data_IF_084374634108
#
_entry.id   IF_084374634108
#
_cell.length_a   1.000
_cell.length_b   1.000
_cell.length_c   1.000
_cell.angle_alpha   90.00
_cell.angle_beta   90.00
_cell.angle_gamma   90.00
#
_symmetry.space_group_name_H-M   'P 1'
#
loop_
_entity.id
_entity.type
_entity.pdbx_description
1 polymer ?
#
# COMPACT_ATOMS: atom_id res chain seq x y z
N UNK A 1 34.68 10.56 -32.14
CA UNK A 1 34.24 10.38 -30.94
C UNK A 1 32.62 11.47 -30.33
N UNK A 2 31.93 11.04 -30.64
CA UNK A 2 31.11 11.61 -30.77
C UNK A 2 29.84 11.08 -30.53
N UNK A 3 28.58 11.50 -29.29
CA UNK A 3 27.38 11.21 -29.00
C UNK A 3 26.90 10.09 -29.03
N UNK A 4 27.53 8.95 -28.17
CA UNK A 4 26.74 7.94 -27.77
C UNK A 4 25.97 8.12 -26.30
N UNK A 5 25.85 8.93 -25.72
CA UNK A 5 25.14 9.71 -24.78
C UNK A 5 23.93 10.11 -24.54
N UNK A 6 23.67 11.05 -25.99
CA UNK A 6 22.42 11.38 -26.39
C UNK A 6 21.33 10.57 -26.64
N UNK A 7 21.55 8.99 -26.75
CA UNK A 7 20.25 8.03 -27.41
C UNK A 7 19.50 7.59 -26.36
N UNK A 8 18.39 8.06 -25.50
CA UNK A 8 17.52 8.40 -24.71
C UNK A 8 17.46 6.14 -24.38
N UNK A 9 17.91 5.88 -23.58
CA UNK A 9 17.80 4.53 -22.94
C UNK A 9 16.60 3.67 -22.30
N UNK A 10 15.96 3.17 -22.50
CA UNK A 10 14.92 2.68 -21.46
C UNK A 10 14.92 2.86 -20.35
N UNK A 11 14.17 3.59 -19.70
CA UNK A 11 14.61 3.40 -17.95
C UNK A 11 14.40 1.67 -17.15
N UNK A 12 15.32 1.46 -16.63
CA UNK A 12 15.38 0.45 -15.94
C UNK A 12 14.27 0.63 -14.80
N UNK A 13 13.45 -0.48 -14.44
CA UNK A 13 12.40 -0.70 -13.61
C UNK A 13 12.62 -0.93 -12.45
N UNK A 14 13.40 -0.13 -11.53
CA UNK A 14 13.62 0.05 -10.38
C UNK A 14 15.21 -1.09 -9.95
N UNK A 15 14.97 -1.54 -8.64
CA UNK A 15 15.69 -2.83 -7.99
C UNK A 15 14.97 -3.60 -8.63
N UNK A 16 15.51 -4.90 -9.07
CA UNK A 16 14.65 -6.01 -9.56
C UNK A 16 13.73 -6.90 -8.75
N UNK A 17 13.66 -6.36 -7.54
CA UNK A 17 12.43 -6.99 -6.92
C UNK A 17 11.53 -6.14 -6.40
N UNK A 18 11.49 -5.14 -6.67
CA UNK A 18 10.30 -4.00 -5.94
C UNK A 18 9.07 -3.99 -6.96
N UNK A 19 8.69 -4.53 -8.02
CA UNK A 19 7.60 -4.53 -8.57
C UNK A 19 6.81 -6.62 -8.17
N UNK A 20 7.77 -7.11 -8.38
CA UNK A 20 6.92 -8.24 -7.36
C UNK A 20 6.33 -8.63 -6.05
N UNK A 21 7.26 -7.55 -5.08
CA UNK A 21 6.70 -7.25 -3.67
C UNK A 21 5.75 -6.02 -3.24
N UNK A 22 5.90 -5.27 -4.66
CA UNK A 22 4.90 -4.63 -4.64
C UNK A 22 3.35 -5.08 -4.84
N UNK A 23 3.42 -5.93 -6.17
CA UNK A 23 2.18 -6.52 -6.59
C UNK A 23 2.17 -7.68 -5.73
N UNK A 24 2.43 -7.96 -4.87
CA UNK A 24 1.76 -9.31 -4.03
C UNK A 24 1.46 -8.55 -3.07
N UNK A 25 1.69 -7.11 -2.15
CA UNK A 25 1.04 -6.41 -1.44
C UNK A 25 -0.05 -5.94 -1.84
N UNK A 26 -0.40 -5.38 -2.79
CA UNK A 26 -1.21 -4.70 -3.84
C UNK A 26 -2.59 -5.73 -4.01
N UNK A 27 -2.01 -6.77 -4.82
CA UNK A 27 -2.99 -7.66 -5.01
C UNK A 27 -3.29 -8.88 -4.56
N UNK A 28 -2.38 -9.65 -3.28
CA UNK A 28 -2.58 -10.24 -2.75
C UNK A 28 -3.13 -9.94 -0.62
N UNK A 29 -1.97 -9.09 0.15
CA UNK A 29 -2.48 -8.39 0.84
C UNK A 29 -3.79 -8.02 1.15
N UNK A 30 -4.05 -6.97 0.32
CA UNK A 30 -4.45 -5.47 0.59
C UNK A 30 -6.53 -6.14 0.42
N UNK A 31 -6.31 -7.26 -0.59
CA UNK A 31 -8.08 -7.78 -0.48
C UNK A 31 -8.18 -8.70 0.87
N UNK A 32 -7.50 -9.45 1.07
CA UNK A 32 -7.06 -10.54 2.43
C UNK A 32 -7.71 -9.21 3.75
N UNK A 33 -6.82 -8.55 3.92
CA UNK A 33 -7.03 -7.52 4.61
C UNK A 33 -7.97 -6.29 5.07
N UNK A 34 -8.66 -6.18 3.88
CA UNK A 34 -10.24 -5.63 3.20
C UNK A 34 -11.31 -6.67 4.05
N UNK A 35 -11.01 -7.91 3.46
CA UNK A 35 -11.69 -9.45 4.01
C UNK A 35 -11.91 -9.27 5.34
N UNK A 36 -10.72 -9.01 6.25
CA UNK A 36 -10.49 -9.30 7.39
C UNK A 36 -11.54 -8.23 8.22
N UNK A 37 -10.92 -7.77 7.86
CA UNK A 37 -11.56 -5.96 8.26
C UNK A 37 -12.99 -6.07 8.27
N UNK A 38 -13.96 -6.38 6.77
CA UNK A 38 -15.17 -6.76 6.53
C UNK A 38 -15.27 -8.03 8.17
N UNK A 39 -15.06 -8.50 7.71
CA UNK A 39 -15.60 -10.29 8.63
C UNK A 39 -15.27 -9.66 10.43
N UNK A 40 -14.76 -8.54 10.53
CA UNK A 40 -14.62 -8.25 12.15
C UNK A 40 -15.42 -7.11 12.45
N UNK A 41 -15.91 -6.43 11.25
CA UNK A 41 -17.03 -5.38 11.23
C UNK A 41 -18.07 -6.10 11.61
N UNK A 42 -18.46 -7.56 10.74
CA UNK A 42 -19.58 -8.54 11.06
C UNK A 42 -19.94 -8.40 12.30
N UNK A 43 -18.29 -9.13 13.10
CA UNK A 43 -18.57 -9.55 14.46
C UNK A 43 -19.30 -8.95 15.16
N UNK A 44 -18.16 -7.26 15.68
CA UNK A 44 -18.55 -6.69 16.20
C UNK A 44 -19.79 -6.09 16.20
N UNK A 45 -20.69 -5.98 15.14
CA UNK A 45 -22.19 -5.10 15.01
C UNK A 45 -22.58 -6.32 15.95
N UNK A 46 -22.88 -8.02 15.10
CA UNK A 46 -23.56 -8.64 16.51
C UNK A 46 -23.41 -8.91 17.54
N UNK A 47 -21.53 -8.54 18.06
CA UNK A 47 -21.60 -8.93 19.78
C UNK A 47 -21.29 -7.68 19.95
N UNK A 48 -21.82 -6.55 19.75
CA UNK A 48 -21.34 -5.23 20.04
C UNK A 48 -21.37 -4.74 21.48
N UNK A 49 -21.95 -5.39 22.58
CA UNK A 49 -21.98 -4.84 24.26
C UNK A 49 -21.18 -5.84 24.62
N UNK A 50 -20.24 -7.00 23.88
CA UNK A 50 -19.36 -7.87 24.62
C UNK A 50 -18.10 -6.56 24.29
N UNK A 51 -17.79 -5.65 23.57
CA UNK A 51 -17.21 -5.05 23.32
C UNK A 51 -17.01 -3.76 24.30
N UNK A 52 -16.00 -2.89 24.71
CA UNK A 52 -15.17 -1.61 25.17
C UNK A 52 -15.73 -0.55 24.29
N UNK A 53 -15.73 -0.60 22.95
CA UNK A 53 -15.67 0.66 22.27
C UNK A 53 -16.39 0.10 20.83
N UNK A 54 -16.89 -0.57 20.79
CA UNK A 54 -17.64 -1.26 19.05
C UNK A 54 -17.67 -0.15 17.91
N UNK A 55 -18.43 0.71 18.73
CA UNK A 55 -18.62 2.00 17.45
C UNK A 55 -17.22 2.84 17.01
N UNK A 56 -16.51 3.29 17.81
CA UNK A 56 -14.99 3.47 17.06
C UNK A 56 -14.57 2.74 16.62
N UNK A 57 -14.72 1.08 16.91
CA UNK A 57 -13.60 0.69 16.61
C UNK A 57 -14.33 0.09 14.80
N UNK A 58 -15.38 -0.08 14.77
CA UNK A 58 -16.25 -0.24 13.40
C UNK A 58 -15.71 0.67 12.76
N UNK A 59 -16.05 2.13 12.94
CA UNK A 59 -15.61 3.36 12.10
C UNK A 59 -14.41 2.82 11.54
N UNK A 60 -13.32 2.66 12.49
CA UNK A 60 -12.03 2.54 12.00
C UNK A 60 -11.75 1.39 11.10
N UNK A 61 -12.33 -0.18 11.48
CA UNK A 61 -12.51 -1.09 10.49
C UNK A 61 -13.01 -0.99 9.09
N UNK A 62 -14.48 0.24 8.81
CA UNK A 62 -14.66 0.11 7.50
C UNK A 62 -13.92 1.19 7.12
N UNK A 63 -13.20 2.45 7.88
CA UNK A 63 -12.28 3.24 7.50
C UNK A 63 -10.96 2.37 6.48
N UNK A 64 -10.61 1.51 7.55
CA UNK A 64 -8.88 0.61 6.84
C UNK A 64 -9.77 -0.19 5.43
N UNK A 65 -10.85 -0.69 5.75
CA UNK A 65 -11.37 -1.79 4.43
C UNK A 65 -11.69 -0.77 3.25
N UNK A 66 -11.82 0.46 3.00
CA UNK A 66 -12.00 1.90 2.17
C UNK A 66 -10.26 1.89 1.50
N UNK A 67 -9.84 2.24 2.59
CA UNK A 67 -8.32 2.50 2.32
C UNK A 67 -7.50 1.76 1.96
N UNK A 68 -7.87 0.33 1.84
CA UNK A 68 -7.10 -0.84 1.32
C UNK A 68 -7.82 -1.23 -0.07
N UNK A 69 -8.76 -1.17 -0.07
CA UNK A 69 -9.71 -1.35 -1.58
C UNK A 69 -9.19 0.44 -2.72
N UNK A 70 -8.96 1.29 -1.69
CA UNK A 70 -8.90 2.35 -2.82
C UNK A 70 -7.22 2.24 -3.45
N UNK A 71 -6.34 1.57 -2.33
CA UNK A 71 -4.99 1.06 -2.71
C UNK A 71 -5.05 0.57 -3.14
N UNK A 72 -5.71 -0.83 -3.93
CA UNK A 72 -5.95 -1.85 -4.97
C UNK A 72 -6.22 -0.93 -6.08
N UNK A 73 -7.13 -0.09 -5.89
CA UNK A 73 -7.91 0.25 -7.03
C UNK A 73 -6.39 1.98 -7.92
N UNK A 74 -5.76 2.07 -7.13
CA UNK A 74 -4.66 2.92 -7.60
C UNK A 74 -3.68 1.79 -7.85
N UNK A 75 -3.65 0.97 -7.45
CA UNK A 75 -2.47 0.09 -7.71
C UNK A 75 -2.67 -0.56 -9.56
N UNK A 76 -4.21 -0.61 -9.83
CA UNK A 76 -4.41 -1.28 -10.90
C UNK A 76 -4.61 0.19 -12.09
N UNK A 77 -3.96 1.37 -11.46
CA UNK A 77 -4.30 2.34 -12.50
C UNK A 77 -2.81 2.99 -12.51
N UNK A 78 -1.68 2.32 -11.66
CA UNK A 78 -0.41 2.45 -11.61
C UNK A 78 0.31 1.49 -12.87
N UNK A 79 -0.20 0.36 -12.64
CA UNK A 79 0.22 -0.77 -13.49
C UNK A 79 -0.08 -0.36 -14.77
N UNK A 80 -1.23 0.41 -15.33
CA UNK A 80 -1.35 0.30 -16.57
C UNK A 80 0.06 0.97 -17.49
N UNK A 81 0.48 2.13 -16.71
CA UNK A 81 1.91 2.70 -16.65
C UNK A 81 3.16 2.07 -16.85
N UNK A 82 3.17 0.79 -16.82
CA UNK A 82 4.37 -0.27 -16.18
C UNK A 82 4.55 -1.26 -17.51
N UNK A 83 5.27 -1.04 -18.52
CA UNK A 83 5.94 -1.46 -19.28
C UNK A 83 6.76 -1.58 -19.65
N UNK A 84 7.61 -2.45 -20.27
CA UNK A 84 8.75 -2.73 -20.53
C UNK A 84 9.21 -3.00 -21.97
N UNK A 85 10.83 -2.32 -22.46
CA UNK A 85 11.02 -3.01 -24.07
C UNK A 85 10.14 -4.43 -24.62
N UNK A 86 10.07 -5.46 -24.26
CA UNK A 86 9.69 -6.53 -24.00
C UNK A 86 8.37 -6.93 -24.61
N UNK A 87 7.24 -5.67 -23.34
CA UNK A 87 6.33 -6.03 -23.50
C UNK A 87 5.62 -5.31 -24.76
N UNK A 88 5.96 -3.76 -24.52
CA UNK A 88 6.15 -3.00 -25.83
C UNK A 88 6.36 -4.04 -27.52
N UNK A 89 7.50 -4.68 -27.71
CA UNK A 89 6.94 -5.71 -28.92
C UNK A 89 6.76 -6.64 -29.03
N UNK A 90 6.28 -7.30 -28.09
CA UNK A 90 4.95 -8.24 -27.69
C UNK A 90 3.94 -7.76 -28.14
N UNK A 91 3.40 -6.90 -27.50
CA UNK A 91 2.15 -6.54 -28.27
C UNK A 91 1.82 -5.93 -29.82
N UNK A 92 3.09 -4.99 -29.79
CA UNK A 92 3.20 -4.06 -31.50
C UNK A 92 3.88 -5.01 -32.15
N UNK A 93 4.84 -6.00 -32.07
CA UNK A 93 5.68 -6.35 -33.07
C UNK A 93 6.80 -5.86 -32.71
N UNK A 94 7.82 -6.00 -33.86
CA UNK A 94 9.75 -5.69 -34.21
C UNK A 94 9.49 -3.59 -34.34
N UNK A 95 10.00 -3.26 -33.41
CA UNK A 95 9.94 -1.50 -33.54
C UNK A 95 10.69 -1.17 -34.24
N UNK A 96 10.20 -0.31 -35.57
CA UNK A 96 11.31 0.58 -36.44
C UNK A 96 12.12 1.15 -35.84
N UNK A 97 13.36 1.51 -36.33
CA UNK A 97 14.91 1.45 -36.04
C UNK A 97 14.60 3.70 -35.61
N UNK A 98 13.20 4.14 -36.60
CA UNK A 98 12.83 5.34 -36.03
C UNK A 98 12.36 5.76 -35.08
N UNK A 99 11.08 4.39 -34.55
CA UNK A 99 10.45 4.76 -32.67
C UNK A 99 10.81 5.01 -31.89
N UNK A 100 11.86 4.72 -31.95
CA UNK A 100 12.66 4.18 -30.64
C UNK A 100 13.05 5.62 -29.69
N UNK A 101 13.38 6.70 -30.43
CA UNK A 101 13.89 7.89 -29.21
C UNK A 101 12.46 8.82 -28.80
N UNK A 102 11.46 8.30 -29.33
CA UNK A 102 9.75 9.16 -28.94
C UNK A 102 9.25 8.20 -27.83
N UNK A 103 9.63 7.23 -28.32
CA UNK A 103 9.15 5.77 -27.15
C UNK A 103 9.46 6.01 -25.94
N UNK A 104 10.86 5.82 -25.76
CA UNK A 104 12.10 6.28 -24.50
C UNK A 104 11.40 7.51 -24.17
N UNK A 105 10.94 8.60 -24.72
CA UNK A 105 10.84 9.66 -24.32
C UNK A 105 9.60 9.77 -23.44
N UNK A 106 8.32 8.71 -24.12
CA UNK A 106 6.83 8.43 -23.71
C UNK A 106 7.03 7.34 -22.63
N UNK A 107 7.64 6.72 -22.40
CA UNK A 107 8.04 5.67 -21.09
C UNK A 107 9.03 6.41 -20.11
N UNK A 108 9.62 7.22 -20.24
CA UNK A 108 10.06 8.47 -18.93
C UNK A 108 8.90 9.09 -18.30
N UNK A 109 7.56 9.57 -19.27
CA UNK A 109 6.84 10.24 -18.77
C UNK A 109 5.94 9.49 -17.88
N UNK A 110 5.19 8.08 -18.65
CA UNK A 110 5.14 7.39 -17.83
C UNK A 110 5.33 6.43 -16.75
N UNK A 111 6.36 6.51 -16.60
CA UNK A 111 7.02 6.23 -15.46
C UNK A 111 7.30 7.23 -14.26
N UNK A 112 6.94 8.46 -14.65
CA UNK A 112 6.59 9.67 -13.76
C UNK A 112 5.57 9.52 -13.34
N UNK A 113 4.03 8.95 -13.92
CA UNK A 113 3.34 8.46 -13.57
C UNK A 113 2.26 7.50 -12.98
N UNK A 114 3.03 6.03 -13.32
CA UNK A 114 3.41 5.24 -12.87
C UNK A 114 3.96 5.58 -11.43
N UNK A 115 5.03 6.53 -10.80
CA UNK A 115 5.35 6.52 -9.82
C UNK A 115 4.64 7.26 -9.05
N UNK A 116 4.05 8.04 -9.17
CA UNK A 116 2.96 9.12 -8.41
C UNK A 116 1.72 7.98 -8.06
N UNK A 117 1.12 7.13 -8.99
CA UNK A 117 0.30 6.54 -8.41
C UNK A 117 0.04 5.28 -7.64
N UNK A 118 1.55 4.62 -7.80
CA UNK A 118 1.85 3.95 -7.00
C UNK A 118 2.37 4.17 -5.42
N UNK A 119 2.75 5.56 -5.43
CA UNK A 119 3.42 5.97 -4.12
C UNK A 119 2.32 6.45 -3.06
N UNK A 120 1.18 6.88 -4.11
CA UNK A 120 -0.11 7.30 -3.76
C UNK A 120 -0.98 5.79 -3.19
N UNK A 121 -1.11 4.65 -3.92
CA UNK A 121 -1.39 3.19 -3.27
C UNK A 121 -0.52 2.65 -2.16
N UNK A 122 0.80 2.96 -2.55
CA UNK A 122 1.28 2.67 -1.06
C UNK A 122 1.14 3.51 0.14
N UNK A 123 0.83 4.62 -0.09
CA UNK A 123 0.00 5.60 1.09
C UNK A 123 -1.34 5.16 1.92
N UNK A 124 -2.23 4.60 0.47
CA UNK A 124 -3.67 3.94 0.79
C UNK A 124 -3.31 2.64 1.61
N UNK A 125 -2.36 2.48 1.69
CA UNK A 125 -2.08 0.38 1.60
C UNK A 125 -2.08 1.07 2.87
N UNK A 126 -1.18 1.93 3.75
CA UNK A 126 -0.18 1.69 5.08
C UNK A 126 -0.83 2.03 5.86
N UNK A 127 -2.40 3.40 5.24
CA UNK A 127 -3.42 3.87 6.33
C UNK A 127 -4.01 2.79 7.11
N UNK A 128 -4.47 2.32 5.48
CA UNK A 128 -5.38 1.14 5.68
C UNK A 128 -5.10 0.30 6.87
N UNK A 129 -3.64 -0.20 7.01
CA UNK A 129 -3.63 -1.15 7.96
C UNK A 129 -3.31 -0.63 9.46
N UNK A 130 -3.01 0.75 9.07
CA UNK A 130 -2.71 1.05 10.43
C UNK A 130 -3.95 1.48 11.49
N UNK A 131 -5.33 1.52 10.32
CA UNK A 131 -6.62 1.82 11.01
C UNK A 131 -7.24 0.33 11.19
N UNK A 132 -6.92 -0.51 10.51
CA UNK A 132 -7.18 -2.37 10.84
C UNK A 132 -6.50 -2.58 12.22
N UNK A 133 -5.66 -1.84 12.08
CA UNK A 133 -4.84 -2.16 13.60
C UNK A 133 -5.60 -1.57 15.04
N UNK A 134 -5.81 0.02 14.33
CA UNK A 134 -6.39 0.75 15.32
C UNK A 134 -7.82 0.00 15.98
N UNK A 135 -8.59 -0.50 14.95
CA UNK A 135 -9.87 -1.13 15.09
C UNK A 135 -10.08 -2.21 15.69
N UNK A 136 -8.48 -3.27 15.62
CA UNK A 136 -8.75 -4.08 16.20
C UNK A 136 -8.39 -4.04 17.72
N UNK A 137 -7.23 -2.83 17.85
CA UNK A 137 -7.01 -2.19 19.29
C UNK A 137 -8.23 -2.03 20.24
N UNK A 138 -9.42 -1.14 19.54
CA UNK A 138 -10.80 -0.85 19.98
C UNK A 138 -11.83 -2.20 20.61
N UNK A 139 -11.63 -3.09 19.61
CA UNK A 139 -12.12 -4.49 19.98
C UNK A 139 -11.60 -5.05 21.26
N UNK A 140 -10.04 -5.21 21.16
CA UNK A 140 -9.41 -5.94 21.89
C UNK A 140 -9.53 -5.36 23.54
N UNK A 141 -9.52 -3.91 23.48
CA UNK A 141 -9.62 -3.43 24.96
C UNK A 141 -10.85 -4.09 25.77
N UNK A 142 -10.55 -4.47 26.75
CA UNK A 142 -11.35 -5.31 27.79
C UNK A 142 -12.74 -4.68 28.13
N UNK A 143 -13.95 -4.90 28.50
CA UNK A 143 -14.84 -3.98 28.67
C UNK A 143 -15.14 -4.17 30.03
N UNK A 144 -16.17 -3.10 30.81
CA UNK A 144 -15.65 -2.66 32.21
C UNK A 144 -16.34 -4.14 33.35
N UNK A 145 -17.27 -5.24 32.45
CA UNK A 145 -17.64 -6.36 33.12
C UNK A 145 -16.67 -7.58 33.05
N UNK A 146 -15.71 -7.68 32.49
CA UNK A 146 -14.34 -8.63 32.43
C UNK A 146 -13.84 -9.26 33.25
N UNK A 147 -13.73 -10.82 33.11
CA UNK A 147 -13.37 -11.49 34.88
C UNK A 147 -11.48 -10.73 34.91
N UNK A 148 -11.20 -11.29 35.99
CA UNK A 148 -9.48 -10.42 35.98
C UNK A 148 -9.07 -11.16 35.23
N UNK A 149 -9.12 -12.21 34.88
CA UNK A 149 -7.93 -13.10 33.94
C UNK A 149 -8.33 -12.91 32.37
N UNK A 150 -9.51 -12.90 32.35
CA UNK A 150 -9.91 -12.28 30.70
C UNK A 150 -9.52 -11.02 30.61
N UNK A 151 -9.69 -9.81 31.29
CA UNK A 151 -8.62 -8.70 31.19
C UNK A 151 -7.80 -8.40 31.07
N UNK A 152 -6.69 -9.03 32.11
CA UNK A 152 -5.13 -9.46 31.81
C UNK A 152 -4.39 -10.30 30.04
N UNK A 153 -5.60 -11.14 29.85
CA UNK A 153 -5.20 -11.65 28.29
C UNK A 153 -5.97 -10.51 27.23
N UNK A 154 -6.46 -9.89 27.30
CA UNK A 154 -7.06 -8.38 26.52
C UNK A 154 -6.17 -7.35 26.67
N UNK A 155 -5.54 -7.22 27.90
CA UNK A 155 -4.45 -5.87 27.78
C UNK A 155 -2.73 -6.54 27.31
N UNK A 156 -2.54 -7.96 27.46
CA UNK A 156 -1.24 -8.36 26.92
C UNK A 156 -1.88 -8.57 25.69
N UNK A 157 -2.85 -8.63 24.71
CA UNK A 157 -2.93 -8.36 23.38
C UNK A 157 -3.06 -7.03 22.64
N UNK A 158 -3.58 -6.14 23.43
CA UNK A 158 -3.71 -5.03 23.08
C UNK A 158 -2.35 -4.27 23.30
N UNK A 159 -1.31 -4.85 24.17
CA UNK A 159 0.19 -4.75 23.91
C UNK A 159 0.62 -5.11 22.90
N UNK A 160 0.84 -6.07 22.59
CA UNK A 160 1.32 -6.98 21.27
C UNK A 160 1.16 -6.06 20.16
N UNK A 161 -0.59 -6.04 19.98
CA UNK A 161 -0.87 -5.62 18.42
C UNK A 161 -0.65 -3.92 18.88
N UNK A 162 -0.54 -3.30 19.97
CA UNK A 162 -0.54 -1.99 20.03
C UNK A 162 1.45 -1.75 19.43
N UNK A 163 2.10 -2.72 19.97
CA UNK A 163 3.38 -2.07 19.61
C UNK A 163 3.59 -2.27 18.08
N UNK A 164 3.03 -3.31 17.10
CA UNK A 164 3.16 -3.66 15.63
C UNK A 164 2.62 -2.72 14.80
N UNK A 165 1.33 -1.57 15.47
CA UNK A 165 1.20 -0.54 14.86
C UNK A 165 1.87 0.40 15.17
N UNK A 166 2.56 0.85 16.05
CA UNK A 166 3.16 2.05 16.50
C UNK A 166 4.67 1.70 15.52
N UNK A 167 4.99 0.47 15.53
CA UNK A 167 6.58 -0.19 14.53
C UNK A 167 5.87 -0.22 13.09
N UNK A 168 5.05 -0.22 12.54
CA UNK A 168 4.14 0.18 11.41
C UNK A 168 4.39 1.76 11.05
N UNK A 169 4.15 2.12 11.97
CA UNK A 169 3.58 3.93 11.68
C UNK A 169 5.10 4.62 11.42
N UNK A 170 5.83 4.22 12.29
CA UNK A 170 7.30 4.60 12.23
C UNK A 170 7.87 4.07 11.26
N UNK A 171 7.85 2.99 10.49
CA UNK A 171 8.57 2.48 9.12
C UNK A 171 7.80 3.55 8.25
N UNK A 172 6.60 3.72 8.00
CA UNK A 172 6.12 4.30 6.94
C UNK A 172 6.58 5.93 7.15
N UNK A 173 6.51 6.07 8.42
CA UNK A 173 7.16 8.13 8.42
C UNK A 173 8.81 8.10 8.18
N UNK A 174 9.10 7.08 8.13
CA UNK A 174 10.63 6.80 7.87
C UNK A 174 10.86 6.51 6.46
N UNK A 175 9.75 5.96 6.04
CA UNK A 175 10.20 5.89 4.30
C UNK A 175 9.58 7.21 3.38
N UNK A 176 8.36 7.92 4.14
CA UNK A 176 8.58 9.23 3.32
C UNK A 176 9.38 10.35 3.48
N UNK A 177 10.06 10.45 4.55
CA UNK A 177 11.17 11.37 4.88
C UNK A 177 12.56 10.90 3.88
N UNK A 178 12.79 9.44 3.49
CA UNK A 178 13.63 9.16 2.74
C UNK A 178 13.31 9.83 1.49
N UNK A 179 12.28 9.09 0.84
CA UNK A 179 11.42 10.08 -0.68
C UNK A 179 11.53 11.51 -0.66
N UNK A 180 11.44 11.87 0.61
CA UNK A 180 11.46 13.81 0.26
C UNK A 180 13.13 14.03 0.12
N UNK A 181 13.84 13.24 0.58
CA UNK A 181 15.26 13.83 0.46
C UNK A 181 15.99 13.47 -0.39
N UNK A 182 15.49 12.16 -1.39
CA UNK A 182 15.76 12.08 -2.86
C UNK A 182 15.32 12.87 -3.93
N UNK A 183 14.80 14.03 -3.67
CA UNK A 183 14.14 15.06 -4.57
C UNK A 183 14.62 16.08 -4.49
N UNK A 184 16.01 16.11 -4.75
CA UNK A 184 16.51 17.37 -5.48
C UNK A 184 16.17 17.61 -7.11
N UNK A 185 16.17 18.67 -7.35
CA UNK A 185 15.86 19.00 -8.98
C UNK A 185 14.05 18.76 -9.28
N UNK A 186 13.54 19.32 -8.79
CA UNK A 186 12.80 20.14 -9.51
C UNK A 186 12.34 21.84 -9.76
N UNK A 187 13.13 22.13 -10.19
CA UNK A 187 13.49 23.52 -10.86
C UNK A 187 13.27 23.56 -12.61
#
# INVERSE_FOLDING_TARGET
MADDDLVPRWASLGPHGMRAAAEATQFVAAPLLAGAAIATIGVAGADGPQFRWPGPAMLALTTAAVFLLAGIQLALRARRYLYSRADTQEWEGELEEGETPQRVYQQSSDMQVWRHWYATSARAYEIGVSLLGLGILGLLAPPDHASMGHAICRWTAVGVVGLAVVMQAVSAVRFNRMDRRRSPLRR
#
